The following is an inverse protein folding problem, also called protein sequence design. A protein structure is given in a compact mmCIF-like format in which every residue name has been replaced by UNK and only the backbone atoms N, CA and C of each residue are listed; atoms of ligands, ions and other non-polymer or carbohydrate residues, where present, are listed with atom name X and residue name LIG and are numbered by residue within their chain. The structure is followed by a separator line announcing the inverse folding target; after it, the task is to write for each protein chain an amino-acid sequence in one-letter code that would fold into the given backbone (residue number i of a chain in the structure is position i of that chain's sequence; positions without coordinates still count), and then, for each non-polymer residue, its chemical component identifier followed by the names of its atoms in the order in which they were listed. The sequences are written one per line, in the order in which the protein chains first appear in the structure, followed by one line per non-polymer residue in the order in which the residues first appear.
data_IF_297707199875
#
_entry.id   IF_297707199875
#
_cell.length_a   1.000
_cell.length_b   1.000
_cell.length_c   1.000
_cell.angle_alpha   90.00
_cell.angle_beta   90.00
_cell.angle_gamma   90.00
#
_symmetry.space_group_name_H-M   'P 1'
#
loop_
_entity.id
_entity.type
_entity.pdbx_description
1 polymer ?
#
# COMPACT_ATOMS: atom_id res chain seq x y z
N UNK A 1 3.95 -21.87 -8.65
CA UNK A 1 5.21 -22.16 -7.58
C UNK A 1 5.34 -22.00 -6.80
N UNK A 2 5.56 -22.82 -5.65
CA UNK A 2 5.86 -22.83 -4.16
C UNK A 2 7.17 -22.18 -4.24
N UNK A 3 7.67 -20.92 -3.95
CA UNK A 3 8.74 -20.48 -3.67
C UNK A 3 8.37 -20.26 -2.15
N UNK A 4 9.61 -20.37 -1.25
CA UNK A 4 9.65 -20.40 0.14
C UNK A 4 8.88 -19.12 0.63
N UNK A 5 7.65 -19.12 1.46
CA UNK A 5 7.24 -17.79 1.73
C UNK A 5 7.96 -16.72 2.61
N UNK A 6 9.10 -16.97 3.24
CA UNK A 6 9.69 -16.86 4.68
C UNK A 6 10.75 -16.85 4.22
N UNK A 7 11.49 -16.73 3.00
CA UNK A 7 13.02 -16.67 2.90
C UNK A 7 13.37 -15.20 3.53
N UNK A 8 14.37 -14.96 4.59
CA UNK A 8 15.00 -13.79 5.06
C UNK A 8 14.19 -13.28 6.53
N UNK A 9 13.10 -13.94 6.77
CA UNK A 9 12.70 -13.48 8.40
C UNK A 9 13.30 -14.96 9.13
N UNK A 10 13.66 -14.51 10.29
CA UNK A 10 14.15 -15.65 11.48
C UNK A 10 13.11 -16.74 11.77
N UNK A 11 13.14 -17.98 12.04
CA UNK A 11 12.17 -18.61 12.07
C UNK A 11 11.92 -18.35 13.45
N UNK A 12 10.89 -18.41 14.25
CA UNK A 12 9.80 -18.64 15.21
C UNK A 12 10.28 -19.48 16.26
N UNK A 13 10.90 -19.53 17.68
CA UNK A 13 11.55 -20.03 18.80
C UNK A 13 10.74 -21.30 19.01
N UNK A 14 10.24 -22.20 18.53
CA UNK A 14 9.49 -23.32 19.20
C UNK A 14 10.12 -23.60 20.50
N UNK A 15 9.45 -22.86 21.34
CA UNK A 15 9.32 -22.99 22.68
C UNK A 15 8.79 -24.59 23.54
N UNK A 16 10.00 -25.78 23.00
CA UNK A 16 10.06 -26.77 23.99
C UNK A 16 10.59 -27.07 24.94
N UNK A 17 9.61 -27.52 25.92
CA UNK A 17 10.38 -27.70 27.33
C UNK A 17 10.55 -29.63 27.49
N UNK A 18 11.39 -29.48 28.34
CA UNK A 18 11.58 -31.16 28.70
C UNK A 18 12.81 -31.64 28.53
N UNK A 19 14.38 -31.98 28.93
CA UNK A 19 14.23 -32.88 29.84
C UNK A 19 15.70 -33.41 30.71
N UNK A 20 16.14 -33.10 31.92
CA UNK A 20 16.81 -33.88 32.58
C UNK A 20 18.76 -34.01 31.94
N UNK A 21 19.37 -34.02 33.50
CA UNK A 21 20.75 -35.03 33.97
C UNK A 21 21.81 -33.60 33.89
N UNK A 22 22.52 -33.64 35.15
CA UNK A 22 22.67 -34.22 36.38
C UNK A 22 23.11 -33.17 37.48
N UNK A 23 22.94 -33.19 38.71
CA UNK A 23 22.90 -34.04 40.01
C UNK A 23 24.51 -33.52 40.63
N UNK A 24 24.24 -33.02 42.14
CA UNK A 24 25.44 -33.64 42.47
C UNK A 24 25.12 -32.83 43.95
N UNK A 25 25.53 -33.31 44.97
CA UNK A 25 24.45 -33.14 46.18
C UNK A 25 24.71 -32.09 47.45
N UNK A 26 24.52 -31.71 48.74
CA UNK A 26 23.74 -31.00 49.29
C UNK A 26 24.71 -30.97 50.34
N UNK A 27 24.56 -30.54 51.63
CA UNK A 27 25.11 -30.19 53.24
C UNK A 27 24.59 -29.05 54.11
N UNK A 28 24.48 -29.19 54.90
CA UNK A 28 23.50 -28.07 55.25
C UNK A 28 24.52 -27.36 56.95
N UNK A 29 23.48 -26.43 57.22
CA UNK A 29 23.71 -26.12 59.06
C UNK A 29 23.89 -24.53 58.94
N UNK A 30 23.44 -23.39 59.89
CA UNK A 30 22.21 -23.31 61.04
C UNK A 30 21.29 -22.26 60.44
N UNK A 31 20.23 -22.77 61.35
CA UNK A 31 19.47 -21.74 62.54
C UNK A 31 20.06 -20.97 63.42
N UNK A 32 19.70 -19.77 63.74
CA UNK A 32 19.80 -19.50 64.50
C UNK A 32 18.70 -18.13 65.04
N UNK A 33 18.15 -18.23 66.13
CA UNK A 33 17.10 -16.97 66.44
C UNK A 33 17.44 -16.40 66.87
N UNK A 34 17.22 -14.75 66.69
CA UNK A 34 16.58 -13.95 68.18
C UNK A 34 15.78 -12.37 67.66
N UNK A 35 15.01 -12.61 68.75
CA UNK A 35 13.97 -11.22 68.45
C UNK A 35 14.29 -9.72 69.16
N UNK A 36 13.52 -9.01 68.79
CA UNK A 36 13.95 -7.63 70.12
C UNK A 36 14.76 -6.66 70.01
N UNK A 37 14.87 -5.03 69.68
CA UNK A 37 13.13 -4.62 70.28
C UNK A 37 13.94 -3.03 69.33
N UNK A 38 12.80 -1.99 69.57
CA UNK A 38 12.59 -0.46 68.74
C UNK A 38 13.60 -0.03 69.40
N UNK A 39 13.76 1.42 68.20
CA UNK A 39 13.53 2.38 68.76
C UNK A 39 14.48 3.84 67.75
N UNK A 40 13.56 4.42 67.21
CA UNK A 40 13.65 6.31 66.89
C UNK A 40 15.02 6.18 65.78
N UNK A 41 14.55 7.17 65.11
CA UNK A 41 15.11 8.33 64.21
C UNK A 41 16.45 8.60 63.60
N UNK A 42 16.59 8.71 62.67
CA UNK A 42 16.26 10.12 61.81
C UNK A 42 16.18 10.70 60.33
N UNK A 43 15.14 11.52 60.04
CA UNK A 43 15.18 11.69 58.44
C UNK A 43 16.04 12.96 58.42
N UNK A 44 16.80 12.96 57.00
CA UNK A 44 16.94 14.21 55.97
C UNK A 44 16.62 13.92 55.13
N UNK A 45 15.90 14.67 54.02
CA UNK A 45 15.48 14.86 52.80
C UNK A 45 16.25 15.02 51.58
N UNK A 46 15.57 15.10 50.36
CA UNK A 46 15.70 15.20 48.90
C UNK A 46 14.93 16.84 48.80
N UNK A 47 15.85 17.60 48.37
CA UNK A 47 14.99 19.03 47.71
C UNK A 47 14.66 19.18 46.20
N UNK A 48 13.75 19.56 46.60
CA UNK A 48 12.93 20.46 45.01
C UNK A 48 11.56 20.84 45.63
N UNK A 49 11.23 22.36 44.94
CA UNK A 49 11.95 23.54 44.86
C UNK A 49 11.52 24.82 45.49
N UNK A 50 10.81 26.38 45.10
CA UNK A 50 9.98 27.57 45.08
C UNK A 50 10.89 28.59 46.10
N UNK A 51 11.28 29.84 46.02
CA UNK A 51 10.31 30.81 45.39
C UNK A 51 10.62 31.90 44.45
N UNK A 52 9.67 32.47 43.62
CA UNK A 52 9.19 33.20 43.85
C UNK A 52 9.34 34.98 44.27
N UNK A 53 10.06 36.05 43.30
CA UNK A 53 8.66 37.26 43.80
C UNK A 53 10.04 38.20 42.53
N UNK A 54 9.01 38.94 41.45
CA UNK A 54 8.20 40.02 41.67
C UNK A 54 9.85 41.30 41.79
N UNK A 55 9.57 42.10 40.39
CA UNK A 55 9.36 43.32 40.45
C UNK A 55 9.79 44.04 38.86
N UNK A 56 8.24 44.52 38.22
CA UNK A 56 8.81 45.64 37.34
C UNK A 56 9.54 45.99 35.88
N UNK A 57 8.47 46.14 35.51
CA UNK A 57 8.67 47.46 33.68
C UNK A 57 10.27 47.80 34.11
N UNK A 58 10.68 47.93 32.79
CA UNK A 58 11.20 49.06 31.56
C UNK A 58 11.03 48.33 29.65
N UNK A 59 10.53 49.50 29.16
CA UNK A 59 10.80 50.16 27.60
C UNK A 59 11.42 49.13 26.92
N UNK A 60 10.38 48.60 25.73
CA UNK A 60 10.80 49.00 24.31
C UNK A 60 12.61 48.73 23.41
N UNK A 61 12.72 47.64 22.68
CA UNK A 61 13.68 47.36 21.82
C UNK A 61 12.48 46.71 20.91
N UNK A 62 12.80 46.98 19.61
CA UNK A 62 11.74 45.99 18.81
C UNK A 62 13.13 45.05 17.77
N UNK A 63 12.79 43.85 17.32
CA UNK A 63 13.13 43.08 16.68
C UNK A 63 13.96 43.33 15.55
N UNK A 64 15.10 42.33 15.20
CA UNK A 64 15.78 43.03 13.85
C UNK A 64 15.79 43.01 12.68
N UNK A 65 16.90 43.28 11.48
CA UNK A 65 15.76 43.93 10.19
C UNK A 65 16.44 42.78 9.53
N UNK A 66 15.36 42.16 8.36
CA UNK A 66 15.71 41.23 7.24
C UNK A 66 15.96 41.75 5.95
N UNK A 67 17.34 41.81 5.66
CA UNK A 67 18.21 42.18 3.87
C UNK A 67 17.46 41.21 3.48
N UNK A 68 16.36 41.73 2.64
CA UNK A 68 16.29 41.18 1.07
C UNK A 68 15.51 42.62 0.36
N UNK A 69 16.24 42.73 -0.68
CA UNK A 69 15.60 44.01 -1.78
C UNK A 69 15.50 43.23 -3.08
N UNK A 70 14.09 43.15 -2.66
CA UNK A 70 13.46 42.64 -3.92
C UNK A 70 12.65 44.38 -4.99
N UNK A 71 12.98 45.19 -5.64
CA UNK A 71 12.55 45.96 -6.26
C UNK A 71 11.69 45.29 -7.34
N UNK A 72 10.37 45.57 -7.09
CA UNK A 72 9.51 45.77 -8.41
C UNK A 72 8.53 46.46 -8.51
N UNK A 73 8.40 47.60 -8.50
CA UNK A 73 7.08 48.46 -8.72
C UNK A 73 6.35 48.51 -9.88
N UNK A 74 4.74 48.58 -9.34
CA UNK A 74 3.91 48.12 -10.19
C UNK A 74 3.39 49.55 -10.36
N UNK A 75 3.09 50.41 -11.41
CA UNK A 75 1.94 50.86 -11.97
C UNK A 75 0.57 50.31 -12.91
N UNK A 76 -0.59 50.97 -11.78
CA UNK A 76 -1.80 50.57 -12.39
C UNK A 76 -2.07 50.97 -13.65
N UNK A 77 -3.38 50.97 -14.66
CA UNK A 77 -3.71 50.79 -15.96
C UNK A 77 -4.20 51.94 -16.85
N UNK A 78 -3.66 52.30 -17.66
CA UNK A 78 -4.55 53.03 -18.91
C UNK A 78 -4.77 52.63 -20.36
N UNK A 79 -5.98 52.51 -20.96
CA UNK A 79 -6.42 51.78 -21.83
C UNK A 79 -6.05 52.32 -23.05
N UNK A 80 -5.77 51.31 -24.21
CA UNK A 80 -5.39 51.29 -24.99
C UNK A 80 -5.93 52.48 -26.17
N UNK A 81 -4.94 53.38 -26.92
CA UNK A 81 -5.07 54.08 -27.61
C UNK A 81 -4.14 53.30 -29.22
N UNK A 82 -5.15 53.02 -30.53
CA UNK A 82 -4.69 52.80 -31.50
C UNK A 82 -3.29 53.31 -31.87
N UNK A 83 -2.44 52.37 -32.60
CA UNK A 83 -2.13 52.25 -33.60
C UNK A 83 -1.00 51.26 -34.07
N UNK A 84 -1.20 50.72 -35.20
CA UNK A 84 -0.46 49.69 -35.95
C UNK A 84 1.11 49.25 -36.12
N UNK A 85 1.24 48.27 -35.61
CA UNK A 85 2.81 47.54 -36.04
C UNK A 85 2.71 46.32 -36.25
N UNK A 86 2.83 45.53 -37.38
CA UNK A 86 3.37 44.22 -37.61
C UNK A 86 2.61 42.67 -37.39
N UNK A 87 2.02 41.87 -38.05
CA UNK A 87 2.02 40.85 -38.19
C UNK A 87 3.35 39.81 -37.48
N UNK A 88 3.49 39.55 -36.60
CA UNK A 88 4.30 38.85 -35.78
C UNK A 88 3.34 37.00 -36.44
N UNK A 89 3.99 36.42 -37.04
CA UNK A 89 3.22 34.91 -37.33
C UNK A 89 4.32 34.20 -35.81
N UNK A 90 3.53 34.04 -34.83
CA UNK A 90 3.84 33.03 -34.15
C UNK A 90 3.10 31.87 -34.57
N UNK A 91 4.08 30.61 -34.78
CA UNK A 91 3.04 29.54 -35.32
C UNK A 91 2.53 29.21 -33.59
N UNK A 92 1.37 29.65 -33.67
CA UNK A 92 0.95 28.74 -32.75
C UNK A 92 0.27 27.29 -33.27
N UNK A 93 0.67 26.26 -33.48
CA UNK A 93 0.82 24.97 -33.57
C UNK A 93 -0.82 24.53 -32.53
N UNK A 94 -2.09 24.74 -33.68
CA UNK A 94 -3.39 24.81 -32.70
C UNK A 94 -3.26 23.02 -32.65
N UNK A 95 -2.92 22.79 -31.34
CA UNK A 95 -3.78 21.55 -30.79
C UNK A 95 -5.12 21.58 -30.80
N UNK A 96 -5.46 21.57 -31.98
CA UNK A 96 -7.52 21.55 -31.70
C UNK A 96 -7.20 20.06 -33.43
N UNK A 97 -7.22 18.92 -32.78
CA UNK A 97 -7.30 18.02 -33.67
C UNK A 97 -8.33 17.32 -32.67
N UNK A 98 -9.78 17.80 -33.39
CA UNK A 98 -10.86 17.25 -32.99
C UNK A 98 -10.89 15.74 -33.81
N UNK A 99 -10.02 14.67 -33.32
CA UNK A 99 -9.76 13.52 -33.85
C UNK A 99 -11.53 12.70 -33.69
N UNK A 100 -11.84 12.51 -34.76
CA UNK A 100 -13.08 11.47 -35.21
C UNK A 100 -12.97 10.60 -33.85
N UNK A 101 -14.21 10.31 -33.37
CA UNK A 101 -14.26 9.29 -32.28
C UNK A 101 -13.82 7.53 -33.22
N UNK A 102 -14.03 7.32 -34.47
CA UNK A 102 -14.06 6.28 -34.92
C UNK A 102 -11.71 6.32 -34.69
N UNK A 103 -11.30 7.42 -34.77
CA UNK A 103 -10.02 7.35 -34.76
C UNK A 103 -9.27 7.46 -33.15
N UNK A 104 -10.52 7.66 -32.46
CA UNK A 104 -9.83 7.26 -31.04
C UNK A 104 -10.73 5.47 -30.81
N UNK A 105 -11.08 5.77 -31.36
CA UNK A 105 -11.37 4.29 -30.63
C UNK A 105 -10.34 2.68 -31.76
N UNK A 106 -10.51 3.21 -32.61
CA UNK A 106 -8.91 2.64 -33.19
C UNK A 106 -7.83 3.23 -32.16
N UNK A 107 -7.43 3.62 -32.01
CA UNK A 107 -6.22 4.01 -31.08
C UNK A 107 -6.31 3.40 -30.09
N UNK A 108 -7.59 3.47 -29.25
CA UNK A 108 -7.36 2.54 -28.29
C UNK A 108 -7.19 0.85 -27.95
N UNK A 109 -8.15 0.76 -29.49
CA UNK A 109 -7.92 -0.62 -29.72
C UNK A 109 -6.52 -1.43 -29.77
N UNK A 110 -5.62 -0.20 -30.52
CA UNK A 110 -4.34 -0.64 -30.41
C UNK A 110 -3.70 0.00 -29.45
N UNK A 111 -4.00 0.56 -28.50
CA UNK A 111 -3.16 0.71 -27.18
C UNK A 111 -3.27 -0.54 -26.18
N UNK A 112 -4.65 -0.89 -26.23
CA UNK A 112 -5.04 -2.47 -25.66
C UNK A 112 -4.47 -3.10 -25.93
N UNK A 113 -4.08 -3.97 -27.43
CA UNK A 113 -3.52 -4.72 -27.74
C UNK A 113 -1.27 -4.89 -27.16
N UNK A 114 -1.54 -3.47 -27.15
CA UNK A 114 0.17 -3.23 -27.05
C UNK A 114 0.43 -3.47 -25.48
N UNK A 115 -0.64 -2.88 -24.75
CA UNK A 115 -0.39 -2.95 -23.31
C UNK A 115 -0.27 -3.98 -22.28
N UNK A 116 -0.48 -4.99 -23.11
CA UNK A 116 -0.27 -6.65 -22.63
C UNK A 116 1.13 -7.32 -22.85
N UNK A 117 1.79 -5.86 -23.53
CA UNK A 117 3.47 -6.59 -23.67
C UNK A 117 4.00 -5.52 -22.84
N UNK A 118 4.96 -6.09 -22.11
CA UNK A 118 5.82 -5.40 -20.89
C UNK A 118 6.75 -4.70 -21.87
N UNK A 119 7.60 -5.28 -23.30
CA UNK A 119 8.56 -3.80 -23.77
C UNK A 119 7.80 -2.95 -24.33
N UNK A 120 6.57 -2.79 -24.64
CA UNK A 120 5.24 -2.00 -25.03
C UNK A 120 5.20 -0.94 -24.10
N UNK A 121 4.50 -1.59 -22.87
CA UNK A 121 3.63 -1.38 -21.84
C UNK A 121 4.03 0.21 -21.56
N UNK A 122 4.98 0.86 -21.29
CA UNK A 122 5.35 2.31 -20.85
C UNK A 122 4.93 3.32 -21.87
N UNK A 123 5.68 2.92 -23.43
CA UNK A 123 4.75 3.62 -24.62
C UNK A 123 3.41 3.68 -24.26
N UNK A 124 2.66 2.27 -24.38
CA UNK A 124 0.96 2.39 -24.70
C UNK A 124 0.46 2.91 -23.32
N UNK A 125 0.55 2.87 -21.84
CA UNK A 125 0.41 3.53 -21.03
C UNK A 125 0.32 5.22 -20.62
N UNK A 126 1.83 5.56 -21.46
CA UNK A 126 1.74 7.23 -21.57
C UNK A 126 1.06 7.75 -22.83
N UNK A 127 0.70 6.92 -23.88
CA UNK A 127 -0.56 7.48 -24.62
C UNK A 127 -1.92 7.39 -24.34
N UNK A 128 -1.87 6.14 -23.19
CA UNK A 128 -3.36 5.97 -22.42
C UNK A 128 -3.40 7.30 -21.69
N UNK A 129 -2.84 7.51 -20.84
CA UNK A 129 -2.47 8.64 -20.22
C UNK A 129 -2.77 10.28 -21.36
N UNK A 130 -2.47 10.39 -21.94
CA UNK A 130 -2.60 11.77 -23.16
C UNK A 130 -4.00 11.21 -23.34
N UNK A 131 -4.81 10.11 -23.82
CA UNK A 131 -5.87 10.18 -23.91
C UNK A 131 -6.62 10.88 -23.22
N UNK A 132 -6.82 10.58 -21.72
CA UNK A 132 -7.37 10.96 -20.33
C UNK A 132 -7.59 12.89 -20.38
N UNK A 133 -5.97 13.08 -20.32
CA UNK A 133 -5.49 14.19 -20.73
C UNK A 133 -6.19 15.51 -21.56
N UNK A 134 -6.24 14.73 -23.13
CA UNK A 134 -6.87 15.21 -24.32
C UNK A 134 -8.78 15.41 -24.02
N UNK A 135 -9.40 14.51 -22.90
CA UNK A 135 -10.60 14.66 -22.82
C UNK A 135 -11.17 14.08 -23.84
N UNK A 136 -10.25 12.85 -24.07
CA UNK A 136 -10.96 12.02 -25.53
C UNK A 136 -11.72 10.70 -24.90
N UNK A 137 -12.17 10.42 -23.63
CA UNK A 137 -12.97 9.51 -23.37
C UNK A 137 -13.91 9.96 -22.43
N UNK A 138 -15.13 9.83 -23.08
CA UNK A 138 -15.99 10.04 -23.14
C UNK A 138 -17.29 8.68 -23.02
N UNK A 139 -18.82 9.25 -22.21
CA UNK A 139 -19.08 7.84 -21.88
C UNK A 139 -19.41 7.21 -23.01
N UNK A 140 -19.34 7.48 -24.50
CA UNK A 140 -19.61 6.59 -25.31
C UNK A 140 -18.52 5.75 -26.14
N UNK A 141 -17.48 6.23 -25.52
CA UNK A 141 -15.68 5.56 -26.20
C UNK A 141 -15.19 4.74 -24.71
N UNK A 142 -16.40 5.06 -23.65
CA UNK A 142 -15.25 4.83 -22.34
C UNK A 142 -15.19 3.23 -21.85
N UNK A 143 -16.22 2.37 -23.10
CA UNK A 143 -15.47 0.71 -22.86
C UNK A 143 -14.35 0.40 -23.66
N UNK A 144 -14.47 1.30 -24.59
CA UNK A 144 -12.94 1.07 -25.31
C UNK A 144 -12.04 1.34 -24.13
N UNK A 145 -11.76 2.30 -23.93
CA UNK A 145 -10.70 3.30 -22.77
C UNK A 145 -10.70 2.06 -21.45
N UNK A 146 -11.83 1.72 -21.04
CA UNK A 146 -11.69 0.39 -19.56
C UNK A 146 -10.87 -0.97 -20.34
N UNK A 147 -11.36 -1.45 -21.34
CA UNK A 147 -10.59 -2.18 -22.41
C UNK A 147 -9.23 -2.52 -22.26
N UNK A 148 -8.63 -0.95 -22.14
CA UNK A 148 -7.02 -0.91 -22.06
C UNK A 148 -6.53 -0.98 -20.26
N UNK A 149 -7.59 -0.73 -19.51
CA UNK A 149 -7.17 -0.75 -18.37
C UNK A 149 -7.30 -2.16 -17.41
N UNK A 150 -8.53 -3.08 -18.26
CA UNK A 150 -8.16 -4.55 -17.93
C UNK A 150 -7.47 -5.47 -18.98
N UNK A 151 -6.85 -4.95 -19.83
CA UNK A 151 -6.13 -5.37 -20.42
C UNK A 151 -4.37 -5.11 -19.94
N UNK A 152 -4.51 -4.15 -18.92
CA UNK A 152 -3.15 -3.89 -18.52
C UNK A 152 -2.88 -4.44 -17.55
N UNK A 153 -4.15 -4.61 -16.45
CA UNK A 153 -4.40 -5.57 -15.26
C UNK A 153 -3.84 -7.13 -15.72
N UNK A 154 -4.62 -7.51 -16.72
CA UNK A 154 -4.22 -9.04 -17.20
C UNK A 154 -2.82 -9.35 -17.76
N UNK A 155 -2.19 -8.00 -17.49
CA UNK A 155 -0.91 -8.53 -18.60
C UNK A 155 0.06 -9.62 -17.11
N UNK A 156 1.27 -10.17 -18.16
CA UNK A 156 2.05 -11.30 -17.04
C UNK A 156 2.91 -10.60 -15.71
N UNK A 157 3.02 -9.41 -15.90
CA UNK A 157 3.76 -8.47 -15.57
C UNK A 157 2.98 -7.81 -13.91
N UNK A 158 3.51 -7.97 -12.44
CA UNK A 158 2.85 -7.62 -11.56
C UNK A 158 2.98 -5.80 -11.93
N UNK A 159 1.88 -5.16 -11.40
CA UNK A 159 2.01 -3.35 -11.26
C UNK A 159 2.62 -3.28 -10.52
N UNK A 160 3.15 -3.76 -9.13
CA UNK A 160 4.34 -3.53 -8.89
C UNK A 160 5.75 -3.87 -8.89
N UNK A 161 6.09 -4.21 -10.21
CA UNK A 161 7.09 -4.52 -10.75
C UNK A 161 8.10 -2.94 -10.79
N UNK A 162 9.35 -2.87 -10.26
CA UNK A 162 10.16 -1.98 -10.45
C UNK A 162 10.71 -1.08 -11.73
N UNK A 163 10.28 -1.93 -13.10
CA UNK A 163 10.37 -1.43 -14.39
C UNK A 163 9.39 -0.69 -15.13
N UNK A 164 8.17 -0.78 -14.36
CA UNK A 164 7.05 -0.49 -14.73
C UNK A 164 5.63 -0.12 -14.25
N UNK A 165 6.07 -0.03 -12.49
CA UNK A 165 5.56 0.50 -10.98
C UNK A 165 5.13 2.05 -11.55
N UNK A 166 5.72 2.82 -11.75
CA UNK A 166 6.06 4.01 -12.34
C UNK A 166 5.08 4.44 -13.13
N UNK A 167 4.86 3.95 -14.59
CA UNK A 167 3.73 3.88 -15.70
C UNK A 167 2.27 3.45 -14.96
N UNK A 168 2.33 2.00 -14.50
CA UNK A 168 1.00 2.21 -13.90
C UNK A 168 0.39 2.83 -12.85
N UNK A 169 1.58 3.17 -11.88
CA UNK A 169 0.72 4.64 -11.59
C UNK A 169 0.48 5.70 -11.63
N UNK A 170 1.12 5.80 -12.93
CA UNK A 170 0.77 7.02 -13.72
C UNK A 170 -0.60 6.92 -14.67
N UNK A 171 -0.38 5.64 -15.20
CA UNK A 171 -2.26 5.52 -15.87
C UNK A 171 -3.00 5.46 -14.97
N UNK A 172 -2.83 4.33 -13.81
CA UNK A 172 -4.31 4.28 -12.74
C UNK A 172 -4.49 5.62 -12.03
N UNK A 173 -3.83 6.53 -11.77
CA UNK A 173 -3.91 7.90 -11.05
C UNK A 173 -4.85 8.58 -12.21
N UNK A 174 -4.49 8.60 -13.49
CA UNK A 174 -4.63 9.27 -14.30
C UNK A 174 -6.64 9.12 -14.71
N UNK A 175 -6.63 7.67 -14.47
CA UNK A 175 -7.87 6.70 -15.10
C UNK A 175 -9.32 7.14 -14.17
N UNK A 176 -8.69 7.91 -12.85
CA UNK A 176 -9.31 8.46 -11.60
C UNK A 176 -10.02 9.61 -12.04
N UNK A 177 -9.72 10.09 -13.04
CA UNK A 177 -10.40 11.46 -13.56
C UNK A 177 -11.41 10.84 -14.73
N UNK A 178 -11.36 9.48 -15.01
CA UNK A 178 -12.62 9.23 -15.94
C UNK A 178 -13.84 8.60 -15.43
N UNK A 179 -13.54 8.36 -13.81
CA UNK A 179 -15.06 7.68 -13.22
C UNK A 179 -16.21 8.31 -13.22
N UNK A 180 -16.96 9.38 -13.69
CA UNK A 180 -17.86 10.08 -13.96
C UNK A 180 -18.66 9.38 -15.71
N UNK A 181 -17.34 8.79 -16.45
CA UNK A 181 -18.14 8.12 -17.69
C UNK A 181 -17.71 6.60 -17.50
N UNK A 182 -17.67 5.95 -16.10
CA UNK A 182 -17.73 4.37 -16.38
C UNK A 182 -18.62 4.15 -15.26
N UNK A 183 -19.43 2.96 -15.73
CA UNK A 183 -20.30 2.24 -15.01
C UNK A 183 -20.09 1.97 -13.85
N UNK A 184 -20.97 0.96 -12.99
CA UNK A 184 -21.05 1.04 -11.30
C UNK A 184 -19.97 -0.03 -11.28
N UNK A 185 -19.87 -1.37 -12.00
CA UNK A 185 -18.94 -2.61 -12.56
C UNK A 185 -17.75 -1.76 -12.61
N UNK A 186 -17.71 -1.20 -14.08
CA UNK A 186 -16.60 -0.08 -13.93
C UNK A 186 -15.59 0.84 -12.95
N UNK A 187 -16.28 1.09 -12.28
CA UNK A 187 -16.01 2.07 -11.22
C UNK A 187 -15.28 0.92 -9.66
N UNK A 188 -16.52 -0.21 -9.63
CA UNK A 188 -15.83 -0.65 -8.59
C UNK A 188 -14.93 -1.73 -9.09
N UNK A 189 -14.27 -2.10 -10.17
CA UNK A 189 -12.90 -2.97 -11.08
C UNK A 189 -11.82 -1.95 -10.53
N UNK A 190 -12.04 -0.33 -11.32
CA UNK A 190 -11.33 0.56 -11.43
C UNK A 190 -10.58 0.35 -9.80
N UNK A 191 -11.39 0.95 -9.03
CA UNK A 191 -11.41 1.59 -7.50
C UNK A 191 -10.27 -0.61 -6.86
N UNK A 192 -10.72 -1.30 -6.87
CA UNK A 192 -9.55 -2.45 -6.87
C UNK A 192 -8.41 -2.26 -6.93
N UNK A 193 -8.49 -2.27 -8.01
CA UNK A 193 -7.04 -2.26 -9.62
C UNK A 193 -6.08 -0.98 -8.90
N UNK A 194 -6.82 0.58 -8.74
CA UNK A 194 -6.02 1.67 -8.17
C UNK A 194 -5.63 1.14 -6.76
N UNK A 195 -6.30 0.31 -5.58
CA UNK A 195 -5.21 -0.17 -4.70
C UNK A 195 -4.17 -0.67 -4.99
N UNK A 196 -4.08 -1.95 -5.88
CA UNK A 196 -2.95 -2.33 -6.83
C UNK A 196 -1.79 -1.47 -7.26
N UNK A 197 -2.44 -0.83 -8.30
CA UNK A 197 -1.54 -0.12 -9.25
C UNK A 197 -1.03 1.80 -8.57
N UNK A 198 -2.00 1.98 -7.37
CA UNK A 198 -1.47 3.53 -6.80
C UNK A 198 -0.98 3.02 -5.56
N UNK A 199 -1.73 2.38 -4.90
CA UNK A 199 -1.77 2.11 -3.47
C UNK A 199 -0.52 1.50 -2.89
N UNK A 200 -0.29 0.36 -3.22
CA UNK A 200 0.38 -0.80 -3.41
C UNK A 200 2.08 0.14 -3.94
N UNK A 201 2.21 0.49 -4.87
CA UNK A 201 3.04 1.22 -5.60
C UNK A 201 3.76 2.09 -4.81
N UNK A 202 2.68 3.19 -3.47
CA UNK A 202 3.19 4.50 -2.96
C UNK A 202 4.00 3.78 -2.04
N UNK A 203 3.77 2.44 -1.72
CA UNK A 203 4.33 1.99 -0.34
C UNK A 203 6.25 1.24 -0.73
N UNK A 204 6.10 1.41 -2.13
CA UNK A 204 7.42 1.52 -2.56
C UNK A 204 8.59 3.08 -2.88
N UNK A 205 8.23 3.76 -1.94
CA UNK A 205 8.92 5.15 -1.77
C UNK A 205 9.66 5.23 -1.29
N UNK A 206 10.29 6.09 -0.86
CA UNK A 206 11.43 6.79 0.21
C UNK A 206 11.51 8.24 0.56
N UNK A 207 9.94 8.80 0.17
CA UNK A 207 9.20 9.79 0.90
C UNK A 207 8.14 9.46 1.73
N UNK A 208 8.45 9.82 3.03
CA UNK A 208 7.64 8.96 4.13
C UNK A 208 6.65 10.11 4.59
N UNK A 209 5.97 10.59 3.58
CA UNK A 209 4.63 11.53 3.78
C UNK A 209 4.30 10.91 3.10
N UNK A 210 4.26 10.32 1.46
CA UNK A 210 3.63 9.84 0.56
C UNK A 210 3.78 8.11 1.29
N UNK A 211 4.17 7.56 2.16
CA UNK A 211 4.20 6.45 1.96
C UNK A 211 2.96 6.14 3.95
N UNK A 212 3.40 7.69 4.28
CA UNK A 212 2.50 7.30 5.41
C UNK A 212 0.48 7.73 4.93
N UNK A 213 0.48 8.45 3.60
CA UNK A 213 -0.41 8.50 3.27
C UNK A 213 -1.19 7.61 2.53
N UNK A 214 -0.60 6.96 2.10
CA UNK A 214 -0.81 5.17 2.08
C UNK A 214 -1.31 4.54 2.76
N UNK A 215 -0.59 4.19 3.47
CA UNK A 215 -0.73 3.61 4.85
C UNK A 215 -2.38 3.75 5.92
N UNK A 216 -1.93 5.96 5.61
CA UNK A 216 -3.47 6.33 5.43
C UNK A 216 -4.74 5.07 5.04
N UNK A 217 -5.01 5.43 3.26
CA UNK A 217 -5.52 5.06 2.51
C UNK A 217 -5.78 3.71 2.56
N UNK A 218 -5.10 2.75 3.34
CA UNK A 218 -5.31 1.40 3.33
C UNK A 218 -5.91 1.04 4.68
N UNK A 219 -5.62 1.83 5.45
CA UNK A 219 -6.37 2.19 7.12
C UNK A 219 -8.02 2.50 6.52
N UNK A 220 -8.04 3.14 6.22
CA UNK A 220 -9.58 3.93 5.25
C UNK A 220 -10.52 2.92 4.54
N UNK A 221 -9.66 2.00 3.41
CA UNK A 221 -10.17 1.34 3.07
C UNK A 221 -10.44 -0.45 4.12
N UNK A 222 -9.57 -0.60 4.84
CA UNK A 222 -9.79 -1.42 5.96
C UNK A 222 -11.34 -1.38 6.69
N UNK A 223 -11.32 0.04 7.49
CA UNK A 223 -12.55 0.48 8.31
C UNK A 223 -13.12 0.55 7.14
N UNK A 224 -13.59 0.82 6.16
CA UNK A 224 -15.13 0.65 5.51
C UNK A 224 -15.45 -0.74 4.71
N UNK A 225 -14.96 -1.55 4.67
CA UNK A 225 -14.86 -2.87 4.18
C UNK A 225 -16.01 -3.99 4.92
N UNK A 226 -16.99 -4.25 4.37
CA UNK A 226 -17.73 -4.90 5.46
C UNK A 226 -17.70 -6.28 6.08
N UNK A 227 -18.06 -7.08 7.37
CA UNK A 227 -17.65 -7.59 7.93
C UNK A 227 -17.42 -9.17 6.95
N UNK A 228 -16.50 -10.33 6.78
CA UNK A 228 -16.50 -11.41 6.11
C UNK A 228 -17.74 -12.69 6.15
N UNK A 229 -18.41 -13.04 5.28
CA UNK A 229 -19.40 -13.79 5.46
C UNK A 229 -18.78 -15.47 5.56
N UNK A 230 -19.46 -16.03 6.25
CA UNK A 230 -19.26 -17.92 6.41
C UNK A 230 -19.50 -18.22 4.78
N UNK A 231 -19.77 -17.98 3.72
CA UNK A 231 -19.90 -18.42 2.66
C UNK A 231 -19.28 -17.77 1.77
N UNK A 232 -18.30 -16.47 1.54
CA UNK A 232 -17.00 -16.14 1.67
C UNK A 232 -15.42 -16.86 1.66
N UNK A 233 -15.50 -17.23 2.95
CA UNK A 233 -14.95 -17.89 3.65
C UNK A 233 -15.04 -19.40 2.62
N UNK A 234 -15.99 -20.20 2.49
CA UNK A 234 -16.80 -21.32 1.75
C UNK A 234 -15.70 -20.99 0.50
N UNK A 235 -16.29 -20.15 -0.29
CA UNK A 235 -15.84 -20.12 -1.66
C UNK A 235 -15.07 -19.64 -2.05
N UNK A 236 -13.69 -19.11 -1.02
CA UNK A 236 -12.31 -19.17 -1.06
C UNK A 236 -11.42 -20.41 -0.90
N UNK A 237 -11.56 -20.73 0.33
CA UNK A 237 -11.53 -22.15 0.51
C UNK A 237 -11.59 -23.45 -0.94
N UNK A 238 -12.77 -23.55 -1.28
CA UNK A 238 -12.59 -23.96 -2.83
C UNK A 238 -12.11 -23.62 -3.86
N UNK A 239 -11.46 -22.02 -3.95
CA UNK A 239 -10.37 -21.64 -5.32
C UNK A 239 -9.51 -22.00 -4.66
N UNK A 240 -8.98 -21.92 -3.10
CA UNK A 240 -7.56 -22.89 -2.94
C UNK A 240 -7.46 -24.14 -3.14
N UNK A 241 -8.32 -24.73 -3.38
CA UNK A 241 -7.98 -26.32 -3.44
C UNK A 241 -8.27 -26.61 -4.91
N UNK A 242 -9.20 -25.70 -5.68
CA UNK A 242 -9.21 -25.76 -7.51
C UNK A 242 -7.64 -25.37 -8.03
N UNK A 243 -6.84 -24.01 -7.72
CA UNK A 243 -5.32 -23.87 -7.84
C UNK A 243 -4.28 -24.86 -7.25
N UNK A 244 -4.99 -25.34 -6.36
CA UNK A 244 -3.43 -26.61 -5.98
C UNK A 244 -3.82 -28.15 -6.75
N UNK A 245 -5.46 -28.61 -7.21
CA UNK A 245 -5.47 -29.78 -7.85
C UNK A 245 -4.48 -29.75 -9.41
N UNK A 246 -4.56 -28.32 -9.85
CA UNK A 246 -4.51 -27.70 -11.25
C UNK A 246 -2.80 -28.00 -11.44
N UNK A 247 -2.45 -27.70 -10.40
CA UNK A 247 -0.65 -27.31 -9.85
C UNK A 247 -0.45 -28.90 -9.81
N UNK A 248 -1.15 -30.05 -9.61
CA UNK A 248 -0.58 -31.97 -9.85
C UNK A 248 -0.79 -32.36 -10.81
N UNK A 249 -1.26 -31.80 -11.63
CA UNK A 249 -1.78 -32.56 -12.91
C UNK A 249 -1.61 -32.21 -14.12
N UNK A 250 -0.23 -32.00 -13.95
CA UNK A 250 0.57 -31.72 -15.49
C UNK A 250 0.89 -33.49 -16.24
N UNK A 251 -0.31 -33.61 -16.78
CA UNK A 251 -0.02 -34.76 -17.81
C UNK A 251 -1.24 -35.75 -18.04
N UNK A 252 -2.10 -35.58 -19.05
CA UNK A 252 -2.78 -36.39 -20.13
C UNK A 252 -4.09 -35.34 -20.23
N UNK A 253 -4.00 -34.92 -21.45
CA UNK A 253 -5.65 -35.55 -22.26
C UNK A 253 -5.71 -36.70 -23.02
N UNK A 254 -6.42 -37.47 -23.74
CA UNK A 254 -7.78 -37.07 -23.91
C UNK A 254 -8.71 -37.76 -23.27
N UNK A 255 -9.97 -37.60 -23.26
CA UNK A 255 -11.15 -38.64 -24.04
C UNK A 255 -12.54 -38.30 -23.78
N UNK A 256 -12.77 -37.67 -24.91
CA UNK A 256 -15.01 -37.64 -25.34
C UNK A 256 -15.59 -38.65 -24.76
N UNK A 257 -16.59 -38.01 -23.87
CA UNK A 257 -17.64 -39.47 -23.73
C UNK A 257 -19.20 -38.22 -23.85
N UNK A 258 -19.97 -38.56 -24.36
CA UNK A 258 -21.13 -38.12 -23.84
C UNK A 258 -21.67 -38.87 -23.09
N UNK A 259 -23.10 -37.82 -22.28
CA UNK A 259 -24.10 -38.21 -21.86
C UNK A 259 -25.04 -37.47 -21.37
N UNK A 260 -26.31 -36.92 -22.90
CA UNK A 260 -27.92 -37.23 -22.46
C UNK A 260 -28.21 -36.43 -21.44
N UNK A 261 -28.78 -35.24 -21.42
CA UNK A 261 -29.84 -35.38 -20.52
C UNK A 261 -31.34 -34.78 -21.54
N UNK A 262 -32.04 -35.63 -20.78
CA UNK A 262 -33.36 -35.95 -21.60
C UNK A 262 -34.04 -34.66 -21.57
N UNK A 263 -34.67 -33.91 -22.41
CA UNK A 263 -35.85 -32.99 -22.96
C UNK A 263 -36.13 -33.55 -24.54
N UNK A 264 -37.14 -34.96 -23.95
CA UNK A 264 -37.75 -35.17 -25.52
C UNK A 264 -38.43 -33.88 -25.81
N UNK A 265 -38.29 -34.01 -27.21
CA UNK A 265 -38.85 -33.13 -28.15
C UNK A 265 -39.75 -33.72 -28.65
N UNK A 266 -41.08 -32.77 -28.63
CA UNK A 266 -42.31 -33.50 -29.00
C UNK A 266 -42.15 -33.88 -30.38
N UNK A 267 -42.61 -35.01 -30.76
CA UNK A 267 -41.89 -35.51 -32.35
C UNK A 267 -43.12 -35.04 -33.17
N UNK A 268 -44.16 -34.74 -32.45
CA UNK A 268 -45.63 -34.43 -33.93
C UNK A 268 -45.87 -33.07 -33.38
N UNK A 269 -45.00 -31.78 -32.88
CA UNK A 269 -45.35 -30.47 -32.68
C UNK A 269 -46.53 -29.76 -32.33
N UNK A 270 -47.18 -30.46 -31.23
CA UNK A 270 -48.51 -30.60 -31.14
C UNK A 270 -48.53 -29.14 -29.74
N UNK A 271 -47.24 -28.74 -29.37
CA UNK A 271 -47.37 -27.65 -28.17
C UNK A 271 -47.17 -26.54 -29.04
N UNK A 272 -47.17 -26.47 -30.42
CA UNK A 272 -47.37 -25.37 -31.20
C UNK A 272 -49.27 -25.15 -31.28
N UNK A 273 -49.77 -25.77 -30.82
CA UNK A 273 -51.72 -25.98 -31.31
C UNK A 273 -51.86 -25.30 -29.85
N UNK A 274 -51.34 -25.05 -28.81
CA UNK A 274 -52.03 -24.94 -27.73
C UNK A 274 -51.91 -23.61 -27.60
N UNK A 275 -53.37 -22.32 -27.25
CA UNK A 275 -53.25 -21.36 -27.34
C UNK A 275 -52.77 -20.72 -25.81
N UNK A 276 -52.73 -21.20 -25.22
CA UNK A 276 -52.14 -20.65 -23.41
C UNK A 276 -51.85 -19.38 -23.43
N UNK A 277 -52.89 -18.31 -23.75
CA UNK A 277 -52.57 -17.06 -22.84
C UNK A 277 -51.51 -15.65 -22.55
N UNK A 278 -51.48 -15.27 -23.89
CA UNK A 278 -50.44 -14.38 -24.14
C UNK A 278 -50.82 -13.04 -23.35
N UNK A 279 -51.50 -12.83 -22.75
CA UNK A 279 -50.91 -11.86 -21.61
C UNK A 279 -51.11 -11.30 -20.10
N UNK A 280 -50.28 -12.80 -19.93
CA UNK A 280 -49.70 -12.51 -18.21
C UNK A 280 -48.53 -12.87 -18.49
N UNK A 281 -47.87 -12.35 -19.32
CA UNK A 281 -45.91 -12.57 -19.45
C UNK A 281 -45.30 -11.86 -19.36
N UNK A 282 -45.65 -10.37 -19.69
CA UNK A 282 -44.69 -9.05 -19.40
C UNK A 282 -44.34 -8.67 -18.29
N UNK A 283 -45.46 -8.92 -17.33
CA UNK A 283 -45.29 -8.36 -15.77
C UNK A 283 -44.23 -9.73 -14.97
N UNK A 284 -44.20 -10.74 -15.40
CA UNK A 284 -43.30 -11.80 -15.11
C UNK A 284 -42.08 -11.93 -15.68
N UNK A 285 -42.32 -11.93 -17.01
CA UNK A 285 -40.72 -11.53 -17.70
C UNK A 285 -40.06 -10.53 -16.58
N UNK A 286 -40.48 -9.63 -16.66
CA UNK A 286 -39.90 -8.06 -15.77
C UNK A 286 -39.40 -8.62 -14.74
N UNK A 287 -40.56 -8.83 -13.38
CA UNK A 287 -40.08 -9.38 -12.67
C UNK A 287 -38.93 -10.60 -12.45
N UNK A 288 -38.97 -11.45 -13.45
CA UNK A 288 -37.32 -12.47 -13.49
C UNK A 288 -36.25 -11.85 -14.03
N UNK A 289 -36.43 -10.79 -14.85
CA UNK A 289 -35.33 -10.24 -15.24
C UNK A 289 -34.93 -9.05 -13.90
N UNK A 290 -35.54 -8.56 -13.27
CA UNK A 290 -35.36 -7.39 -12.42
C UNK A 290 -34.70 -8.65 -11.14
N UNK A 291 -34.67 -9.77 -11.10
CA UNK A 291 -34.61 -10.66 -9.83
C UNK A 291 -33.39 -11.18 -10.39
N UNK A 292 -32.98 -11.69 -11.92
CA UNK A 292 -31.63 -11.72 -12.23
C UNK A 292 -31.15 -10.94 -12.19
N UNK A 293 -31.34 -9.56 -12.62
CA UNK A 293 -30.39 -8.34 -12.14
C UNK A 293 -29.77 -7.83 -10.95
N UNK A 294 -30.68 -8.11 -9.88
CA UNK A 294 -30.57 -8.13 -8.17
C UNK A 294 -29.31 -9.06 -8.25
N UNK A 295 -29.44 -10.63 -8.59
CA UNK A 295 -28.41 -11.60 -8.00
C UNK A 295 -27.13 -11.11 -9.34
N UNK A 296 -26.81 -10.96 -10.25
CA UNK A 296 -26.01 -10.15 -11.07
C UNK A 296 -25.07 -9.29 -10.03
N UNK A 297 -25.88 -8.21 -9.84
CA UNK A 297 -25.08 -7.14 -8.72
C UNK A 297 -24.85 -7.33 -7.55
N UNK A 298 -25.06 -8.30 -6.69
CA UNK A 298 -25.04 -9.40 -5.62
C UNK A 298 -23.64 -10.01 -5.66
N UNK A 299 -23.80 -10.79 -7.26
CA UNK A 299 -22.35 -11.61 -7.40
C UNK A 299 -21.38 -10.89 -7.76
N UNK A 300 -21.86 -9.81 -8.34
CA UNK A 300 -20.46 -8.40 -9.12
C UNK A 300 -19.79 -7.77 -7.67
N UNK A 301 -20.64 -7.58 -7.01
CA UNK A 301 -20.30 -6.90 -5.23
C UNK A 301 -19.27 -7.66 -4.69
N UNK A 302 -19.77 -9.12 -4.60
CA UNK A 302 -18.85 -10.13 -4.27
C UNK A 302 -17.51 -10.12 -4.74
N UNK A 303 -17.30 -10.38 -5.87
CA UNK A 303 -16.32 -9.98 -6.81
C UNK A 303 -15.62 -9.08 -6.52
N UNK A 304 -15.93 -7.96 -6.17
CA UNK A 304 -15.22 -6.41 -6.10
C UNK A 304 -14.93 -6.60 -4.71
N UNK A 305 -15.43 -7.18 -3.88
CA UNK A 305 -14.97 -6.74 -2.24
C UNK A 305 -13.89 -8.18 -2.12
N UNK A 306 -14.08 -9.31 -2.61
CA UNK A 306 -12.78 -10.26 -2.77
C UNK A 306 -11.41 -9.72 -3.49
N UNK A 307 -11.80 -9.45 -4.67
CA UNK A 307 -10.84 -8.25 -5.03
C UNK A 307 -10.19 -7.70 -4.24
N UNK A 308 -10.71 -6.45 -3.43
CA UNK A 308 -10.61 -5.38 -2.77
C UNK A 308 -9.61 -6.00 -1.34
N UNK A 309 -10.22 -6.68 -0.97
CA UNK A 309 -9.47 -7.76 0.15
C UNK A 309 -8.43 -7.86 -0.19
N UNK A 310 -7.93 -8.73 -1.36
CA UNK A 310 -6.63 -9.58 -1.75
C UNK A 310 -5.83 -8.43 -2.16
N UNK A 311 -5.97 -7.22 -2.15
CA UNK A 311 -4.96 -6.07 -2.94
C UNK A 311 -4.42 -5.55 -1.54
N UNK A 312 -5.69 -5.25 -0.82
CA UNK A 312 -5.06 -4.82 0.79
C UNK A 312 -4.16 -5.76 1.15
N UNK A 313 -4.64 -7.41 1.49
CA UNK A 313 -3.04 -8.41 1.64
C UNK A 313 -1.75 -7.79 1.02
N UNK A 314 -1.97 -7.70 -0.07
CA UNK A 314 -0.95 -7.69 -1.11
C UNK A 314 -0.35 -6.35 -0.23
N UNK A 315 -0.95 -5.05 -0.14
CA UNK A 315 -0.26 -3.84 0.20
C UNK A 315 0.27 -3.95 2.00
N UNK A 316 -0.42 -4.90 2.72
CA UNK A 316 -0.20 -5.30 3.81
C UNK A 316 1.46 -6.06 3.88
N UNK A 317 1.44 -7.08 3.12
CA UNK A 317 2.44 -7.58 2.90
C UNK A 317 3.68 -6.87 2.39
N UNK A 318 3.45 -6.06 1.29
CA UNK A 318 4.30 -5.07 1.15
C UNK A 318 4.77 -3.72 2.17
N UNK A 319 3.88 -3.10 2.86
CA UNK A 319 4.47 -2.88 3.89
C UNK A 319 5.10 -3.50 4.85
N UNK A 320 5.14 -4.82 5.11
CA UNK A 320 5.80 -5.40 6.30
C UNK A 320 7.11 -5.93 5.52
N UNK A 321 7.64 -5.91 4.24
CA UNK A 321 9.08 -6.37 3.52
C UNK A 321 9.39 -4.72 4.26
N UNK A 322 9.09 -3.09 4.32
CA UNK A 322 10.04 -2.54 4.36
C UNK A 322 9.96 -2.10 5.48
N UNK A 323 9.86 -3.30 6.89
CA UNK A 323 9.82 -3.06 8.27
C UNK A 323 11.41 -3.22 8.50
N UNK A 324 12.73 -3.03 7.69
CA UNK A 324 13.67 -3.07 7.37
C UNK A 324 14.52 -1.88 7.26
N UNK A 325 13.21 -0.66 7.29
CA UNK A 325 13.57 1.08 7.20
C UNK A 325 13.34 1.81 8.57
N UNK A 326 14.17 2.00 9.35
CA UNK A 326 13.70 2.69 10.30
C UNK A 326 12.44 3.73 10.29
N UNK A 327 12.94 4.67 9.50
CA UNK A 327 11.67 5.65 9.56
C UNK A 327 10.25 5.58 9.20
N UNK A 328 10.10 3.91 8.58
CA UNK A 328 8.60 3.57 8.21
C UNK A 328 7.95 2.57 9.13
N UNK A 329 9.06 2.10 10.27
CA UNK A 329 8.41 0.70 11.30
C UNK A 329 7.22 1.32 11.77
N UNK A 330 7.28 2.62 12.43
CA UNK A 330 5.94 3.14 13.25
C UNK A 330 4.67 3.08 12.86
N UNK A 331 4.86 3.60 11.20
CA UNK A 331 3.56 3.48 10.52
C UNK A 331 3.03 2.35 10.28
N UNK A 332 3.86 1.17 10.34
CA UNK A 332 4.00 -0.16 9.92
C UNK A 332 3.16 -0.81 10.82
N UNK A 333 3.93 -0.42 12.47
CA UNK A 333 3.43 -0.94 13.44
C UNK A 333 1.62 -0.49 13.54
N UNK A 334 1.72 0.40 13.14
CA UNK A 334 0.14 0.91 13.22
C UNK A 334 -0.60 0.49 12.37
N UNK A 335 -0.62 0.56 11.13
CA UNK A 335 -1.13 0.18 10.09
C UNK A 335 -1.19 -1.82 10.13
N UNK A 336 -0.42 -2.71 10.28
CA UNK A 336 -0.62 -3.60 10.66
C UNK A 336 -1.62 -4.03 12.16
N UNK A 337 -1.43 -3.67 12.71
CA UNK A 337 -2.11 -3.52 14.09
C UNK A 337 -3.94 -3.49 13.62
N UNK A 338 -3.91 -2.42 13.31
CA UNK A 338 -5.57 -1.64 12.73
C UNK A 338 -5.70 -3.07 11.98
N UNK A 339 -5.38 -3.61 10.78
CA UNK A 339 -5.59 -4.69 9.91
C UNK A 339 -5.57 -6.34 11.23
N UNK A 340 -4.90 -5.97 12.16
CA UNK A 340 -5.24 -7.03 13.02
C UNK A 340 -6.79 -7.01 14.08
N UNK A 341 -6.83 -5.51 14.92
CA UNK A 341 -8.09 -5.16 15.25
C UNK A 341 -9.28 -5.15 14.16
N UNK A 342 -9.01 -5.19 13.25
CA UNK A 342 -10.18 -5.55 12.20
C UNK A 342 -10.26 -6.45 11.53
N UNK A 343 -9.69 -7.46 11.98
CA UNK A 343 -9.27 -9.15 11.14
C UNK A 343 -10.40 -10.17 11.28
N UNK A 344 -12.08 -9.32 11.38
CA UNK A 344 -13.35 -10.21 11.23
C UNK A 344 -13.64 -9.97 10.11
N UNK A 345 -13.17 -8.52 9.24
CA UNK A 345 -13.49 -7.90 7.60
C UNK A 345 -12.92 -8.92 6.40
N UNK A 346 -11.76 -9.47 7.09
CA UNK A 346 -11.47 -10.05 6.19
C UNK A 346 -11.59 -11.70 6.47
N UNK A 347 -11.53 -12.80 5.38
CA UNK A 347 -11.99 -13.73 5.11
C UNK A 347 -10.57 -14.96 5.56
N UNK A 348 -11.32 -16.25 5.91
CA UNK A 348 -10.69 -16.81 7.32
C UNK A 348 -8.99 -17.46 6.65
N UNK A 349 -8.64 -17.43 5.07
CA UNK A 349 -7.29 -17.19 4.73
C UNK A 349 -6.23 -16.31 5.31
N UNK A 350 -7.14 -15.30 4.57
CA UNK A 350 -6.63 -13.57 4.87
C UNK A 350 -6.41 -13.45 6.37
N UNK A 351 -7.46 -13.79 7.58
CA UNK A 351 -6.77 -13.87 8.79
C UNK A 351 -5.96 -14.17 9.13
N UNK A 352 -5.80 -15.48 9.33
CA UNK A 352 -4.61 -16.43 9.30
C UNK A 352 -3.08 -15.33 8.87
N UNK A 353 -3.33 -14.93 7.30
CA UNK A 353 -2.09 -14.95 7.10
C UNK A 353 -2.04 -13.14 7.64
N UNK A 354 -3.12 -12.13 8.32
CA UNK A 354 -2.94 -11.15 8.64
C UNK A 354 -2.19 -11.54 10.10
N UNK A 355 -3.11 -12.42 11.10
CA UNK A 355 -2.60 -12.68 12.11
C UNK A 355 -0.68 -13.59 11.92
N UNK A 356 -0.36 -14.03 11.24
CA UNK A 356 1.09 -14.11 11.06
C UNK A 356 2.03 -12.54 10.79
N UNK A 357 1.12 -11.79 9.78
CA UNK A 357 2.06 -10.71 9.95
C UNK A 357 2.09 -10.14 10.97
N UNK A 358 1.10 -9.90 11.93
CA UNK A 358 0.78 -8.95 13.27
C UNK A 358 1.87 -9.62 14.02
N UNK A 359 1.80 -11.23 14.29
CA UNK A 359 2.99 -11.88 15.18
C UNK A 359 4.39 -11.32 14.75
N UNK A 360 4.46 -11.47 13.33
CA UNK A 360 5.90 -11.30 13.08
C UNK A 360 6.51 -9.67 13.64
N UNK A 361 5.70 -8.90 13.07
CA UNK A 361 5.61 -7.33 13.68
C UNK A 361 5.86 -6.94 15.11
N UNK A 362 5.02 -7.67 15.82
CA UNK A 362 4.94 -7.26 17.10
C UNK A 362 5.92 -7.96 17.95
N UNK A 363 6.71 -8.55 17.20
CA UNK A 363 8.12 -9.59 17.61
C UNK A 363 9.39 -8.44 17.50
N UNK A 364 8.89 -7.94 16.02
CA UNK A 364 10.03 -6.69 15.66
C UNK A 364 10.03 -5.63 16.34
N UNK A 365 8.73 -4.66 16.65
CA UNK A 365 8.48 -4.01 17.61
C UNK A 365 9.20 -4.26 18.74
N UNK A 366 8.90 -5.79 19.96
CA UNK A 366 9.74 -5.72 21.07
C UNK A 366 11.09 -5.91 21.08
N UNK A 367 11.78 -6.46 19.97
CA UNK A 367 13.16 -6.71 19.26
C UNK A 367 13.80 -5.31 20.11
N UNK A 368 13.33 -4.48 18.94
CA UNK A 368 13.30 -2.70 18.95
C UNK A 368 13.36 -2.18 19.86
N UNK A 369 12.19 -2.38 20.76
CA UNK A 369 11.88 -1.97 21.90
C UNK A 369 13.27 -2.25 23.39
N UNK A 370 13.80 -3.50 22.45
CA UNK A 370 14.50 -4.23 24.28
C UNK A 370 16.31 -3.71 23.26
N UNK A 371 16.16 -2.75 22.34
CA UNK A 371 17.75 -3.06 21.41
C UNK A 371 18.48 -3.81 20.96
N UNK A 372 17.49 -5.12 20.70
CA UNK A 372 18.25 -5.80 20.58
C UNK A 372 18.56 -6.46 18.95
N UNK A 373 19.30 -6.51 18.92
CA UNK A 373 19.74 -6.26 16.81
C UNK A 373 19.65 -7.86 16.58
N UNK A 374 19.60 -8.26 15.61
CA UNK A 374 19.03 -9.55 14.59
C UNK A 374 19.72 -10.82 14.87
N UNK A 375 21.07 -10.31 15.45
CA UNK A 375 21.75 -11.42 16.45
C UNK A 375 21.85 -11.67 17.59
N UNK A 376 21.22 -11.05 18.41
CA UNK A 376 20.83 -11.05 19.61
C UNK A 376 21.65 -9.94 20.71
N UNK A 377 22.84 -9.95 19.89
CA UNK A 377 23.32 -8.46 20.86
C UNK A 377 22.60 -6.87 20.54
N UNK A 378 23.04 -6.99 21.82
CA UNK A 378 22.71 -5.28 22.02
C UNK A 378 23.40 -4.50 21.19
N UNK A 379 22.12 -3.75 20.52
CA UNK A 379 22.76 -2.67 19.62
C UNK A 379 23.22 -1.35 20.71
N UNK A 380 24.53 -1.24 20.29
CA UNK A 380 25.25 0.48 20.98
C UNK A 380 24.56 0.99 20.44
N UNK A 381 23.98 2.15 21.07
CA UNK A 381 23.04 3.12 20.27
C UNK A 381 24.17 4.04 19.82
N UNK A 382 23.98 4.89 18.77
CA UNK A 382 24.37 5.40 17.80
C UNK A 382 25.61 6.60 18.74
N UNK A 383 24.97 6.86 19.76
CA UNK A 383 25.66 8.04 20.90
C UNK A 383 26.53 6.78 21.55
N UNK A 384 26.17 5.53 21.91
CA UNK A 384 27.08 4.75 23.27
C UNK A 384 28.04 4.30 22.19
N UNK A 385 28.21 3.97 20.73
CA UNK A 385 29.30 3.98 19.82
C UNK A 385 29.94 5.48 19.87
N UNK A 386 29.48 6.48 19.54
CA UNK A 386 30.56 7.59 19.07
C UNK A 386 30.89 7.61 20.90
N UNK A 387 30.79 7.71 21.76
CA UNK A 387 31.39 7.88 23.40
C UNK A 387 32.17 6.71 23.25
N UNK A 388 32.25 5.42 23.18
CA UNK A 388 33.33 4.33 22.81
C UNK A 388 34.14 5.53 22.22
N UNK A 389 33.75 5.56 21.14
CA UNK A 389 34.75 6.21 20.18
C UNK A 389 35.78 7.51 20.65
N UNK A 390 35.16 8.34 21.09
CA UNK A 390 35.82 9.45 22.06
C UNK A 390 36.05 9.15 23.20
N UNK A 391 35.52 8.07 24.08
CA UNK A 391 36.44 7.79 25.03
C UNK A 391 37.47 7.76 25.48
N UNK A 392 38.10 6.87 24.41
CA UNK A 392 40.12 6.74 24.12
C UNK A 392 40.63 7.67 23.67
N UNK A 393 39.82 8.59 22.93
CA UNK A 393 40.20 9.68 22.05
C UNK A 393 40.89 10.60 22.67
N UNK A 394 42.47 10.72 22.78
CA UNK A 394 43.42 12.21 23.11
C UNK A 394 43.06 13.44 22.79
N UNK A 395 42.09 14.17 23.42
CA UNK A 395 41.52 15.32 22.67
C UNK A 395 42.92 16.27 23.36
N UNK A 396 43.24 16.91 22.33
CA UNK A 396 44.74 18.15 22.42
C UNK A 396 44.36 18.97 22.92
N UNK A 397 45.00 19.65 24.08
CA UNK A 397 45.14 20.89 24.65
C UNK A 397 44.27 22.38 23.66
N UNK A 398 44.20 22.02 22.21
CA UNK A 398 44.31 22.86 21.52
C UNK A 398 42.53 22.72 20.81
N UNK A 399 42.12 21.86 21.21
CA UNK A 399 40.70 21.03 20.66
C UNK A 399 40.22 21.01 19.10
N UNK A 400 41.78 19.83 19.12
CA UNK A 400 41.48 19.51 17.41
C UNK A 400 41.49 17.74 17.80
N UNK A 401 40.60 17.45 17.02
CA UNK A 401 40.37 15.74 17.08
C UNK A 401 41.16 15.27 16.16
N UNK A 402 42.22 14.04 16.10
CA UNK A 402 42.47 13.86 14.83
C UNK A 402 43.81 14.19 14.35
N UNK A 403 45.16 14.31 15.43
CA UNK A 403 46.62 15.26 15.00
C UNK A 403 47.45 13.80 15.15
N UNK A 404 46.79 12.94 14.51
CA UNK A 404 48.36 12.02 14.18
C UNK A 404 49.13 12.48 13.39
N UNK A 405 50.41 13.04 13.57
CA UNK A 405 51.32 13.75 13.91
C UNK A 405 52.18 12.60 12.30
N UNK A 406 51.90 13.36 11.17
CA UNK A 406 52.87 13.07 10.23
C UNK A 406 53.29 14.25 8.84
N UNK A 407 53.01 15.32 8.63
CA UNK A 407 52.79 16.23 7.80
C UNK A 407 53.90 17.18 7.97
N UNK A 408 55.44 17.15 7.59
CA UNK A 408 56.44 18.05 7.11
C UNK A 408 55.49 18.69 6.30
N UNK A 409 55.49 20.01 6.52
CA UNK A 409 55.05 21.13 6.01
C UNK A 409 56.12 21.92 5.03
N UNK A 410 55.68 21.25 4.05
CA UNK A 410 56.75 21.81 2.30
C UNK A 410 56.31 22.97 2.93
N UNK A 411 56.91 24.35 3.82
CA UNK A 411 57.00 25.43 2.86
C UNK A 411 57.45 26.24 1.83
N UNK A 412 56.42 26.40 0.85
CA UNK A 412 56.72 26.70 -0.40
C UNK A 412 56.94 28.69 -0.19
N UNK A 413 58.68 28.55 -0.02
CA UNK A 413 58.96 29.93 -0.78
C UNK A 413 60.09 29.88 -1.70
N UNK A 414 59.58 30.79 -2.72
CA UNK A 414 60.37 30.58 -3.91
C UNK A 414 59.05 30.62 -5.09
#
# INVERSE_FOLDING_TARGET
MADDLFEGLPAPSSNTAISQHHQLQPRPIAVATNNHDNTESSAVPAPKPILKSALKQSSAVPPPKSILKSSLKRPNPTQPDTQDAAPKKSLKFKTMTDASEAQVIDAMQKISSHIKNPTKFSKAAKLAVQLIQAGSVKSEVSDYFFAILEAAMSSSITCTDPSVRADYHCLFSAAQNTKEHLNKKQNNQLAAWTINAVVANDLYTDDSFVFSKAAGKIKEIISSLPVATEEEDAEEAKSLKDSTVIAEEGGKTPTTDNDNDGKEADPFGLDALIPNSSKKGEKLKARNEAAVEIREDEEETKIFLKSQREALITCLEIAARRYKIPWCQTVIDILVKHASDNVARFTASQRDAVGKLWASIREQQTRRKQGKSVNGKLDVNAFEWLQQKYANEKISIRHSVGNSGDRRAQQWLG
#
